data_IF_212856325522
#
_entry.id   IF_212856325522
#
_cell.length_a   1.000
_cell.length_b   1.000
_cell.length_c   1.000
_cell.angle_alpha   90.00
_cell.angle_beta   90.00
_cell.angle_gamma   90.00
#
_symmetry.space_group_name_H-M   'P 1'
#
loop_
_entity.id
_entity.type
_entity.pdbx_description
1 polymer ?
#
# COMPACT_ATOMS: atom_id res chain seq x y z
N UNK A 1 6.58 13.84 -28.95
CA UNK A 1 4.97 13.54 -29.69
C UNK A 1 4.23 14.44 -28.51
N UNK A 2 2.67 14.67 -28.72
CA UNK A 2 1.95 15.37 -27.91
C UNK A 2 1.36 14.00 -27.42
N UNK A 3 0.76 14.52 -25.86
CA UNK A 3 0.65 12.88 -25.13
C UNK A 3 -1.17 13.87 -24.66
N UNK A 4 -2.22 13.12 -24.89
CA UNK A 4 -3.02 13.91 -24.47
C UNK A 4 -3.73 12.96 -23.25
N UNK A 5 -4.33 13.25 -22.21
CA UNK A 5 -4.79 12.00 -21.64
C UNK A 5 -6.22 12.85 -20.48
N UNK A 6 -6.73 12.12 -20.40
CA UNK A 6 -8.11 12.36 -20.12
C UNK A 6 -9.26 11.36 -19.46
N UNK A 7 -10.24 11.88 -17.81
CA UNK A 7 -10.57 11.25 -17.09
C UNK A 7 -12.11 11.71 -17.22
N UNK A 8 -12.99 10.86 -17.21
CA UNK A 8 -14.57 11.18 -17.52
C UNK A 8 -15.06 10.08 -16.35
N UNK A 9 -16.07 10.68 -16.02
CA UNK A 9 -16.47 9.71 -15.10
C UNK A 9 -17.62 9.29 -16.10
N UNK A 10 -18.79 8.29 -14.92
CA UNK A 10 -19.62 7.16 -16.27
C UNK A 10 -21.08 8.34 -16.95
N UNK A 11 -20.99 9.47 -16.58
CA UNK A 11 -21.74 10.38 -17.09
C UNK A 11 -21.37 11.10 -18.40
N UNK A 12 -20.04 10.73 -18.47
CA UNK A 12 -19.61 11.28 -20.01
C UNK A 12 -18.84 12.81 -19.69
N UNK A 13 -18.88 13.47 -17.95
CA UNK A 13 -18.19 14.71 -17.68
C UNK A 13 -16.70 14.73 -17.76
N UNK A 14 -15.74 15.35 -17.91
CA UNK A 14 -14.42 15.27 -17.83
C UNK A 14 -14.12 16.16 -16.73
N UNK A 15 -13.55 15.28 -16.20
CA UNK A 15 -13.11 15.05 -14.52
C UNK A 15 -11.42 15.65 -14.73
N UNK A 16 -10.70 15.30 -15.53
CA UNK A 16 -8.79 15.69 -15.26
C UNK A 16 -9.19 15.77 -17.11
N UNK A 17 -8.06 16.84 -17.21
CA UNK A 17 -7.54 16.53 -18.61
C UNK A 17 -5.91 16.99 -18.88
N UNK A 18 -5.25 16.80 -19.54
CA UNK A 18 -3.96 17.13 -19.73
C UNK A 18 -3.48 16.45 -20.95
N UNK A 19 -3.04 18.09 -21.92
CA UNK A 19 -2.44 17.95 -23.57
C UNK A 19 -1.33 18.74 -23.33
N UNK A 20 -0.42 17.54 -23.68
CA UNK A 20 1.29 18.28 -23.23
C UNK A 20 2.63 17.45 -24.74
N UNK A 21 3.32 17.77 -24.71
CA UNK A 21 4.43 18.22 -25.72
C UNK A 21 5.49 17.20 -24.27
N UNK A 22 5.57 16.10 -24.92
CA UNK A 22 6.84 15.05 -23.83
C UNK A 22 8.33 15.69 -25.20
N UNK A 23 8.77 16.57 -23.57
CA UNK A 23 10.26 17.18 -23.58
C UNK A 23 11.32 16.00 -23.04
N UNK A 24 11.22 16.02 -22.31
CA UNK A 24 12.08 14.43 -21.34
C UNK A 24 10.93 13.85 -20.15
N UNK A 25 11.87 12.67 -20.21
CA UNK A 25 11.26 11.44 -19.14
C UNK A 25 10.37 12.19 -17.75
N UNK A 26 11.48 12.76 -17.06
CA UNK A 26 11.09 13.23 -16.21
C UNK A 26 9.97 14.02 -16.14
N UNK A 27 9.88 14.97 -16.91
CA UNK A 27 8.73 15.61 -17.11
C UNK A 27 7.49 15.12 -17.46
N UNK A 28 7.26 13.75 -18.39
CA UNK A 28 6.60 12.81 -18.40
C UNK A 28 6.21 11.81 -17.49
N UNK A 29 7.33 11.46 -16.49
CA UNK A 29 6.97 10.97 -15.29
C UNK A 29 6.09 11.97 -14.08
N UNK A 30 6.12 13.13 -14.17
CA UNK A 30 5.43 14.12 -13.02
C UNK A 30 4.06 14.17 -13.43
N UNK A 31 3.78 14.37 -15.26
CA UNK A 31 2.40 14.41 -15.31
C UNK A 31 1.70 13.19 -15.34
N UNK A 32 2.35 12.14 -15.63
CA UNK A 32 1.18 10.96 -15.53
C UNK A 32 1.00 10.34 -13.85
N UNK A 33 1.86 10.79 -12.85
CA UNK A 33 1.52 10.88 -11.36
C UNK A 33 0.22 12.28 -11.25
N UNK A 34 0.45 13.22 -11.51
CA UNK A 34 -0.25 14.10 -12.08
C UNK A 34 -1.91 13.48 -12.35
N UNK A 35 -1.57 12.91 -13.50
CA UNK A 35 -2.94 12.44 -13.97
C UNK A 35 -3.26 11.11 -12.82
N UNK A 36 -2.46 10.17 -12.77
CA UNK A 36 -2.51 9.16 -11.54
C UNK A 36 -3.52 9.72 -10.44
N UNK A 37 -2.89 10.20 -9.86
CA UNK A 37 -3.40 11.31 -8.39
C UNK A 37 -4.66 11.34 -8.47
N UNK A 38 -5.18 12.31 -9.86
CA UNK A 38 -6.53 12.97 -10.65
C UNK A 38 -7.41 11.31 -10.56
N UNK A 39 -6.82 10.41 -10.99
CA UNK A 39 -7.99 8.80 -11.36
C UNK A 39 -8.18 8.15 -9.62
N UNK A 40 -7.22 8.65 -8.88
CA UNK A 40 -7.07 8.46 -7.49
C UNK A 40 -8.57 8.81 -6.85
N UNK A 41 -8.07 10.22 -7.05
CA UNK A 41 -9.18 11.11 -6.56
C UNK A 41 -10.61 10.87 -6.91
N UNK A 42 -10.67 10.45 -8.09
CA UNK A 42 -12.39 10.43 -8.98
C UNK A 42 -12.77 8.70 -8.56
N UNK A 43 -11.98 8.03 -8.81
CA UNK A 43 -12.54 6.68 -8.47
C UNK A 43 -13.38 6.36 -7.30
N UNK A 44 -12.65 7.14 -6.16
CA UNK A 44 -13.25 6.65 -4.97
C UNK A 44 -12.63 5.58 -4.95
N UNK A 45 -11.55 4.84 -5.31
CA UNK A 45 -11.13 3.40 -4.84
C UNK A 45 -10.48 3.35 -3.15
N UNK A 46 -10.66 2.73 -2.27
CA UNK A 46 -9.98 3.39 -1.41
C UNK A 46 -9.00 2.11 -1.25
N UNK A 47 -8.05 2.91 0.06
CA UNK A 47 -6.59 2.79 -0.24
C UNK A 47 -6.59 1.24 0.36
N UNK A 48 -5.35 0.39 0.30
CA UNK A 48 -5.51 -0.95 1.03
C UNK A 48 -4.50 -0.65 1.91
N UNK A 49 -5.50 -1.18 2.97
CA UNK A 49 -4.88 -1.21 4.38
C UNK A 49 -4.33 -2.01 5.02
N UNK A 50 -2.80 -1.75 5.36
CA UNK A 50 -1.94 -2.84 5.60
C UNK A 50 -1.39 -2.76 7.14
N UNK A 51 -1.57 -3.24 8.04
CA UNK A 51 -1.68 -3.72 9.47
C UNK A 51 -0.42 -3.91 9.32
N UNK A 52 1.01 -3.24 10.10
CA UNK A 52 2.36 -3.46 10.38
C UNK A 52 2.15 -3.66 12.37
N UNK A 53 2.40 -4.82 12.70
CA UNK A 53 2.29 -5.50 14.04
C UNK A 53 3.61 -5.65 14.30
N UNK A 54 3.83 -5.58 15.64
CA UNK A 54 5.05 -5.69 16.40
C UNK A 54 4.54 -5.62 18.23
N UNK A 55 5.37 -5.88 18.91
CA UNK A 55 5.04 -6.68 20.64
C UNK A 55 3.89 -5.65 21.16
N UNK A 56 4.61 -4.47 20.92
CA UNK A 56 3.42 -3.28 21.54
C UNK A 56 3.75 -1.91 20.74
N UNK A 57 3.31 -1.72 19.93
CA UNK A 57 3.07 -0.87 18.64
C UNK A 57 3.98 0.11 18.31
N UNK A 58 5.01 0.27 19.18
CA UNK A 58 5.88 1.54 18.60
C UNK A 58 6.78 1.10 18.33
N UNK A 59 7.61 0.24 17.28
CA UNK A 59 8.01 0.17 15.92
C UNK A 59 7.79 -0.21 14.93
N UNK A 60 6.80 -0.39 14.96
CA UNK A 60 5.77 -0.57 14.09
C UNK A 60 5.24 0.69 13.61
N UNK A 61 5.00 2.30 14.72
CA UNK A 61 4.38 3.18 14.67
C UNK A 61 5.43 3.82 13.56
N UNK A 62 6.93 3.86 14.13
CA UNK A 62 8.12 4.67 13.29
C UNK A 62 8.13 3.97 12.12
N UNK A 63 8.08 2.67 11.70
CA UNK A 63 8.16 2.08 10.47
C UNK A 63 7.00 2.58 9.50
N UNK A 64 5.90 2.41 9.85
CA UNK A 64 4.35 3.55 9.39
C UNK A 64 4.45 4.47 8.84
N UNK A 65 5.33 5.57 9.84
CA UNK A 65 5.50 7.07 9.68
C UNK A 65 6.34 7.34 8.30
N UNK A 66 7.66 6.60 8.35
CA UNK A 66 8.70 6.24 7.48
C UNK A 66 8.14 5.65 5.87
N UNK A 67 6.85 4.70 5.84
CA UNK A 67 6.13 4.21 4.69
C UNK A 67 5.39 5.12 4.07
N UNK A 68 4.70 5.99 4.85
CA UNK A 68 4.19 6.98 4.84
C UNK A 68 3.61 7.90 4.08
N UNK A 69 5.57 8.92 4.22
CA UNK A 69 6.62 9.16 3.28
C UNK A 69 6.69 8.61 1.84
N UNK A 70 7.32 7.26 1.96
CA UNK A 70 7.19 7.01 0.71
C UNK A 70 6.52 6.57 -0.11
N UNK A 71 4.91 6.65 0.56
CA UNK A 71 3.80 5.84 -0.04
C UNK A 71 3.33 7.15 -0.56
N UNK A 72 3.37 8.50 0.03
CA UNK A 72 2.99 9.42 -0.75
C UNK A 72 4.32 10.01 -1.91
N UNK A 73 5.03 9.89 -1.79
CA UNK A 73 6.27 10.34 -2.48
C UNK A 73 6.08 9.25 -4.03
N UNK A 74 5.71 8.06 -3.82
CA UNK A 74 5.21 7.14 -5.09
C UNK A 74 3.86 6.82 -5.43
N UNK A 75 3.17 8.12 -4.68
CA UNK A 75 1.58 8.10 -5.30
C UNK A 75 0.84 6.86 -5.38
N UNK A 76 1.19 6.06 -4.36
CA UNK A 76 0.70 4.58 -4.00
C UNK A 76 -0.30 4.78 -3.11
N UNK A 77 -1.80 4.16 -3.05
CA UNK A 77 -3.13 4.31 -2.25
C UNK A 77 -3.04 3.09 -1.09
N UNK A 78 -2.36 3.72 -0.57
CA UNK A 78 -1.81 2.38 0.86
C UNK A 78 -2.04 3.09 1.80
N UNK A 79 -2.55 2.84 3.03
CA UNK A 79 -2.56 3.14 4.16
C UNK A 79 -1.66 2.22 5.64
N UNK A 80 -0.95 2.47 6.33
CA UNK A 80 -0.25 1.75 7.05
C UNK A 80 -0.71 1.76 8.18
N UNK A 81 -1.31 1.06 8.85
CA UNK A 81 -1.77 1.12 10.30
C UNK A 81 -0.42 -0.05 11.48
N UNK A 82 -0.05 1.47 11.84
CA UNK A 82 0.94 0.14 13.40
C UNK A 82 -0.16 -0.28 14.53
N UNK A 83 -0.03 -1.59 14.62
CA UNK A 83 -0.57 -2.21 15.80
C UNK A 83 0.80 -2.71 16.86
N UNK A 84 0.14 -2.85 18.33
CA UNK A 84 0.36 -3.68 19.15
C UNK A 84 -0.10 -5.17 18.96
N UNK A 85 0.31 -6.22 18.72
CA UNK A 85 -0.13 -7.70 18.63
C UNK A 85 -1.26 -7.87 19.62
N UNK A 86 -1.38 -7.36 20.86
CA UNK A 86 -2.83 -7.39 21.37
C UNK A 86 -3.76 -6.25 21.15
N UNK A 87 -3.68 -5.54 20.52
CA UNK A 87 -4.53 -5.38 19.80
C UNK A 87 -5.76 -5.62 18.57
N UNK A 88 -4.69 -6.97 17.86
CA UNK A 88 -5.18 -7.27 16.41
C UNK A 88 -6.03 -8.36 16.18
N UNK A 89 -6.80 -8.67 17.14
CA UNK A 89 -8.35 -9.14 17.75
C UNK A 89 -9.37 -7.88 17.31
N UNK A 90 -8.93 -6.83 17.61
CA UNK A 90 -9.97 -6.18 17.60
C UNK A 90 -10.11 -5.28 16.12
N UNK A 91 -9.05 -4.81 15.48
CA UNK A 91 -8.34 -4.19 14.42
C UNK A 91 -8.16 -4.82 13.07
N UNK A 92 -8.56 -6.48 12.77
CA UNK A 92 -7.95 -7.10 11.86
C UNK A 92 -9.18 -6.77 11.07
N UNK A 93 -10.30 -6.64 11.05
CA UNK A 93 -11.49 -6.84 10.26
C UNK A 93 -11.40 -5.83 9.05
N UNK A 94 -10.82 -4.27 9.36
CA UNK A 94 -10.79 -3.64 8.13
C UNK A 94 -9.12 -3.39 7.79
N UNK A 95 -8.88 -4.74 7.63
CA UNK A 95 -7.36 -4.58 6.30
C UNK A 95 -7.14 -5.59 5.41
N UNK A 96 -6.59 -5.33 4.44
CA UNK A 96 -6.07 -6.12 3.35
C UNK A 96 -5.07 -6.88 3.70
N UNK A 97 -4.09 -6.86 4.47
CA UNK A 97 -2.83 -7.84 4.41
C UNK A 97 -2.34 -7.71 6.33
N UNK A 98 -1.46 -8.11 6.34
CA UNK A 98 -0.91 -7.99 8.29
C UNK A 98 0.54 -8.18 7.91
N UNK A 99 1.72 -7.32 8.11
CA UNK A 99 2.80 -7.66 8.38
C UNK A 99 3.16 -7.77 9.98
N UNK A 100 4.02 -9.08 10.49
CA UNK A 100 4.16 -9.11 11.79
C UNK A 100 5.64 -8.68 11.66
N UNK A 101 6.21 -7.81 12.64
CA UNK A 101 8.05 -7.48 12.87
C UNK A 101 8.88 -9.04 13.25
N UNK A 102 9.76 -8.84 12.78
CA UNK A 102 10.37 -10.38 13.16
C UNK A 102 10.47 -10.60 14.80
N UNK A 103 10.61 -9.89 15.37
CA UNK A 103 10.46 -10.08 16.70
C UNK A 103 9.37 -10.99 17.44
N UNK A 104 8.48 -11.24 16.84
CA UNK A 104 7.35 -11.75 16.82
C UNK A 104 6.77 -12.61 15.84
N UNK A 105 7.54 -12.74 14.77
CA UNK A 105 7.50 -13.91 14.02
C UNK A 105 6.78 -15.29 14.47
N UNK A 106 7.06 -15.56 15.11
CA UNK A 106 6.98 -16.63 15.84
C UNK A 106 5.26 -16.97 16.72
N UNK A 107 4.55 -15.56 16.83
CA UNK A 107 3.45 -15.50 16.82
C UNK A 107 2.38 -15.77 15.41
N UNK A 108 2.82 -16.12 14.38
CA UNK A 108 2.56 -16.25 12.86
C UNK A 108 0.96 -16.88 12.88
N UNK A 109 1.78 -18.35 13.61
CA UNK A 109 0.14 -19.36 13.43
C UNK A 109 -0.97 -18.50 14.40
N UNK A 110 -0.55 -17.60 15.63
CA UNK A 110 -1.54 -17.62 16.55
C UNK A 110 -2.65 -16.11 16.03
N UNK A 111 -1.87 -15.06 15.08
CA UNK A 111 -2.21 -14.22 14.01
C UNK A 111 -3.29 -14.76 13.24
N UNK A 112 -2.46 -15.95 12.72
CA UNK A 112 -3.27 -16.92 11.55
C UNK A 112 -4.72 -17.50 11.91
N UNK A 113 -5.18 -17.70 13.45
CA UNK A 113 -6.20 -18.10 14.09
C UNK A 113 -7.11 -16.94 14.71
N UNK A 114 -6.03 -15.27 14.83
CA UNK A 114 -7.46 -14.63 15.28
C UNK A 114 -8.08 -14.12 14.08
N UNK A 115 -7.09 -14.26 13.13
CA UNK A 115 -7.67 -13.71 11.49
C UNK A 115 -8.75 -14.70 10.89
N UNK A 116 -8.70 -15.68 11.20
CA UNK A 116 -9.26 -16.98 10.62
C UNK A 116 -9.11 -17.51 9.62
N UNK A 117 -8.00 -16.75 8.85
CA UNK A 117 -7.53 -16.98 7.86
C UNK A 117 -8.31 -16.51 7.03
N UNK A 118 -8.84 -15.02 6.97
CA UNK A 118 -9.26 -14.26 6.28
C UNK A 118 -8.74 -13.19 5.84
N UNK A 119 -7.58 -12.86 6.12
CA UNK A 119 -6.46 -11.80 6.01
C UNK A 119 -5.04 -12.46 6.05
N UNK A 120 -4.60 -12.15 4.95
CA UNK A 120 -3.06 -12.91 4.52
C UNK A 120 -1.78 -12.01 5.76
N UNK A 121 -1.20 -12.89 6.50
CA UNK A 121 -0.41 -12.60 7.55
C UNK A 121 1.08 -12.81 6.62
N UNK A 122 1.86 -11.57 7.05
CA UNK A 122 3.54 -11.88 6.23
C UNK A 122 4.07 -11.71 7.40
N UNK A 123 5.43 -12.18 7.61
CA UNK A 123 6.88 -12.06 8.40
C UNK A 123 7.26 -10.97 7.56
N UNK A 124 7.82 -9.85 8.17
CA UNK A 124 8.79 -9.23 7.72
C UNK A 124 10.28 -9.60 7.97
N UNK A 125 10.91 -9.52 6.78
CA UNK A 125 12.89 -10.26 7.20
C UNK A 125 13.04 -9.11 8.05
N UNK A 126 13.70 -10.06 8.91
CA UNK A 126 14.92 -9.97 10.15
C UNK A 126 16.03 -8.61 9.32
N UNK A 127 16.47 -8.89 7.83
CA UNK A 127 17.25 -7.81 7.11
C UNK A 127 17.05 -6.52 6.68
N UNK A 128 15.61 -6.78 6.50
CA UNK A 128 14.81 -5.68 6.13
C UNK A 128 14.13 -4.73 7.04
N UNK A 129 13.75 -5.29 8.40
CA UNK A 129 13.73 -4.79 9.95
C UNK A 129 14.84 -4.10 10.22
N UNK A 130 16.05 -4.58 10.44
CA UNK A 130 17.29 -4.59 11.33
C UNK A 130 17.77 -3.43 10.93
N UNK A 131 18.12 -3.05 9.30
CA UNK A 131 18.63 -2.12 8.73
C UNK A 131 17.91 -1.43 8.25
N UNK A 132 16.59 -0.98 9.27
CA UNK A 132 15.59 -0.18 8.85
C UNK A 132 15.08 0.65 7.28
N UNK A 133 15.51 -0.59 6.18
CA UNK A 133 15.05 -0.64 5.15
C UNK A 133 13.50 -0.56 4.47
N UNK A 134 13.09 0.51 4.74
CA UNK A 134 11.87 0.61 4.48
C UNK A 134 11.47 0.93 3.03
N UNK A 135 12.18 1.22 2.44
CA UNK A 135 11.66 0.79 0.31
C UNK A 135 11.94 -0.51 0.91
N UNK A 136 12.70 -1.48 0.82
CA UNK A 136 12.25 -3.01 0.94
C UNK A 136 10.98 -3.43 1.43
N UNK A 137 10.87 -2.67 2.58
CA UNK A 137 9.81 -3.39 3.39
C UNK A 137 8.31 -3.01 2.25
N UNK A 138 8.44 -2.03 1.74
CA UNK A 138 7.48 -1.20 0.51
C UNK A 138 6.95 -2.25 -0.35
N UNK A 139 8.75 -2.62 -0.94
CA UNK A 139 8.63 -3.19 -1.80
C UNK A 139 7.99 -4.79 -1.69
N UNK A 140 8.64 -5.63 -0.72
CA UNK A 140 7.82 -6.57 -0.33
C UNK A 140 5.91 -6.20 -0.26
N UNK A 141 5.76 -5.19 0.27
CA UNK A 141 3.94 -5.02 0.32
C UNK A 141 3.45 -4.85 -1.11
N UNK A 142 4.09 -4.26 -2.16
CA UNK A 142 3.32 -3.95 -3.00
C UNK A 142 4.00 -5.46 -3.51
N UNK A 143 4.84 -6.34 -4.03
CA UNK A 143 4.94 -7.43 -4.86
C UNK A 143 3.56 -8.47 -4.63
N UNK A 144 3.24 -8.45 -3.28
CA UNK A 144 2.42 -9.36 -2.45
C UNK A 144 1.57 -8.91 -2.82
N UNK A 145 0.82 -7.88 -2.75
CA UNK A 145 -0.90 -7.23 -3.21
C UNK A 145 -1.09 -7.39 -4.71
N UNK A 146 0.15 -7.12 -5.87
CA UNK A 146 0.12 -7.25 -7.01
C UNK A 146 -0.50 -8.67 -7.23
N UNK A 147 0.49 -9.40 -6.81
CA UNK A 147 0.32 -11.03 -7.19
C UNK A 147 -1.18 -11.65 -6.91
N UNK A 148 -2.22 -11.06 -6.07
CA UNK A 148 -3.57 -11.12 -5.77
C UNK A 148 -4.08 -10.25 -6.64
N UNK A 149 -3.95 -9.03 -7.25
CA UNK A 149 -4.94 -8.82 -7.75
C UNK A 149 -4.52 -9.26 -9.79
N UNK A 150 -3.67 -10.17 -9.82
CA UNK A 150 -3.83 -11.03 -11.06
C UNK A 150 -4.35 -12.24 -11.14
N UNK A 151 -4.67 -12.78 -9.52
CA UNK A 151 -5.47 -14.39 -9.27
C UNK A 151 -6.95 -13.53 -9.54
N UNK A 152 -7.75 -12.64 -9.07
CA UNK A 152 -8.97 -11.97 -8.72
C UNK A 152 -9.08 -11.55 -10.60
N UNK A 153 -8.45 -10.82 -11.44
CA UNK A 153 -8.64 -10.21 -12.77
C UNK A 153 -8.54 -11.34 -13.72
N UNK A 154 -9.26 -13.07 -13.52
CA UNK A 154 -9.73 -13.80 -14.76
C UNK A 154 -10.88 -13.36 -14.70
N UNK A 155 -11.82 -12.54 -15.20
CA UNK A 155 -13.20 -12.87 -16.45
C UNK A 155 -13.16 -12.91 -17.71
#
# INVERSE_FOLDING_TARGET
GIIDEQIFDDEENLLFYLHYKLVSLAQGQKLFYDFYDSLTKHTKCPPLKIILCCSGGLSSSFFANKLAELISLKHLNYEIIPLGFYQLNSSYLDCDAIYLAPQISYLEPQAMNIVKNTVPVHCVTPSVYATYNYRGLLDMITNENISKTKENGTI
#
